data_IF_885136088741
#
_entry.id   IF_885136088741
#
_cell.length_a   1.000
_cell.length_b   1.000
_cell.length_c   1.000
_cell.angle_alpha   90.00
_cell.angle_beta   90.00
_cell.angle_gamma   90.00
#
_symmetry.space_group_name_H-M   'P 1'
#
loop_
_entity.id
_entity.type
_entity.pdbx_description
1 polymer ?
#
# COMPACT_ATOMS: atom_id res chain seq x y z
N UNK A 1 -4.67 -33.42 27.23
CA UNK A 1 -4.37 -32.94 25.86
C UNK A 1 -4.09 -31.29 25.70
N UNK A 2 -2.99 -31.04 25.25
CA UNK A 2 -2.48 -29.36 25.33
C UNK A 2 -2.84 -28.61 23.93
N UNK A 3 -3.46 -27.43 24.56
CA UNK A 3 -3.84 -25.98 24.19
C UNK A 3 -2.07 -26.03 23.04
N UNK A 4 -2.53 -26.67 21.60
CA UNK A 4 -2.24 -26.24 20.52
C UNK A 4 -2.77 -25.19 19.04
N UNK A 5 -3.81 -24.63 20.23
CA UNK A 5 -4.27 -23.58 19.79
C UNK A 5 -3.88 -22.03 19.27
N UNK A 6 -2.58 -21.99 20.22
CA UNK A 6 -2.82 -19.91 19.88
C UNK A 6 -1.51 -19.84 19.62
N UNK A 7 -0.33 -20.50 18.58
CA UNK A 7 1.06 -19.97 18.48
C UNK A 7 0.38 -19.96 16.47
N UNK A 8 -0.74 -20.75 15.99
CA UNK A 8 -0.76 -20.65 15.21
C UNK A 8 -1.29 -19.38 14.13
N UNK A 9 -1.95 -18.82 14.90
CA UNK A 9 -2.36 -17.76 14.57
C UNK A 9 -2.08 -16.37 14.65
N UNK A 10 -0.61 -16.49 15.65
CA UNK A 10 -0.36 -14.77 15.67
C UNK A 10 0.95 -14.69 14.77
N UNK A 11 1.59 -15.21 14.18
CA UNK A 11 2.29 -14.65 12.65
C UNK A 11 1.44 -14.02 11.81
N UNK A 12 0.13 -14.49 11.34
CA UNK A 12 -0.63 -14.22 10.44
C UNK A 12 -1.36 -13.05 10.77
N UNK A 13 -1.47 -13.39 11.89
CA UNK A 13 -2.40 -12.03 13.13
C UNK A 13 -1.27 -10.41 12.98
N UNK A 14 -0.31 -10.89 13.42
CA UNK A 14 0.91 -9.83 13.28
C UNK A 14 1.02 -9.50 11.97
N UNK A 15 1.17 -10.19 11.05
CA UNK A 15 1.44 -10.17 9.60
C UNK A 15 0.22 -8.71 8.88
N UNK A 16 -0.86 -8.90 8.95
CA UNK A 16 -1.75 -8.88 8.97
C UNK A 16 -1.76 -7.14 9.55
N UNK A 17 -1.43 -6.85 11.02
CA UNK A 17 -1.88 -5.66 11.30
C UNK A 17 -0.39 -4.93 11.05
N UNK A 18 0.41 -5.18 10.69
CA UNK A 18 1.83 -4.46 9.86
C UNK A 18 1.41 -4.45 8.45
N UNK A 19 0.69 -5.44 7.92
CA UNK A 19 -0.09 -4.83 6.59
C UNK A 19 -1.02 -3.84 6.67
N UNK A 20 -1.96 -3.62 7.68
CA UNK A 20 -2.85 -2.64 7.49
C UNK A 20 -2.24 -1.53 8.11
N UNK A 21 -0.87 -1.30 9.04
CA UNK A 21 -0.55 -0.21 9.46
C UNK A 21 0.12 0.13 8.39
N UNK A 22 1.13 -0.24 7.88
CA UNK A 22 1.36 0.41 5.99
C UNK A 22 0.50 0.76 5.17
N UNK A 23 -0.57 0.07 4.95
CA UNK A 23 -1.51 0.75 3.96
C UNK A 23 -2.40 2.17 5.13
N UNK A 24 -2.29 1.94 6.10
CA UNK A 24 -2.78 3.43 7.03
C UNK A 24 -1.73 4.36 7.09
N UNK A 25 -0.79 4.56 6.47
CA UNK A 25 0.34 5.39 6.83
C UNK A 25 -0.14 6.11 5.29
N UNK A 26 -0.81 5.41 4.13
CA UNK A 26 -0.87 6.21 2.93
C UNK A 26 -1.92 7.29 2.92
N UNK A 27 -3.03 7.09 4.05
CA UNK A 27 -4.42 7.68 4.22
C UNK A 27 -4.21 8.80 4.33
N UNK A 28 -2.91 9.72 4.50
CA UNK A 28 -2.37 11.09 4.55
C UNK A 28 -2.08 11.54 3.17
N UNK A 29 -2.83 12.73 2.98
CA UNK A 29 -1.82 13.22 1.51
C UNK A 29 -0.45 13.18 1.88
N UNK A 30 0.10 13.19 0.14
CA UNK A 30 1.51 13.25 -0.08
C UNK A 30 1.86 14.41 0.41
N UNK A 31 2.62 15.12 1.52
CA UNK A 31 2.79 16.10 1.82
C UNK A 31 4.55 15.93 1.38
N UNK A 32 4.79 17.46 0.68
CA UNK A 32 6.52 17.97 0.65
C UNK A 32 6.79 18.13 1.90
N UNK A 33 8.06 17.15 1.96
CA UNK A 33 9.06 18.10 3.21
C UNK A 33 9.41 19.59 3.08
N UNK A 34 8.86 20.29 4.22
CA UNK A 34 9.00 21.63 3.89
C UNK A 34 10.58 22.12 4.31
N UNK A 35 11.05 20.99 5.26
CA UNK A 35 12.06 21.55 6.27
C UNK A 35 13.14 20.28 6.49
N UNK A 36 12.98 19.40 5.61
CA UNK A 36 13.80 18.20 6.31
C UNK A 36 15.56 17.96 6.13
N UNK A 37 16.59 17.63 6.91
CA UNK A 37 17.34 17.60 6.78
C UNK A 37 17.95 16.58 5.44
N UNK A 38 18.28 16.99 4.26
CA UNK A 38 18.85 15.85 3.82
C UNK A 38 19.23 13.89 3.76
N UNK A 39 19.90 14.22 4.98
CA UNK A 39 20.30 12.86 5.71
C UNK A 39 19.44 11.93 6.46
N UNK A 40 18.41 13.04 6.82
CA UNK A 40 16.78 12.22 6.97
C UNK A 40 16.41 11.53 6.08
N UNK A 41 15.88 12.38 4.98
CA UNK A 41 14.80 12.57 3.88
C UNK A 41 15.52 10.99 2.87
N UNK A 42 17.89 10.72 3.08
CA UNK A 42 17.72 10.04 2.34
C UNK A 42 17.63 8.33 3.51
N UNK A 43 17.73 8.42 4.41
CA UNK A 43 17.55 7.51 5.18
C UNK A 43 16.07 7.12 5.55
N UNK A 44 15.73 7.94 5.41
CA UNK A 44 13.77 7.79 5.05
C UNK A 44 13.61 6.80 3.88
N UNK A 45 14.19 7.90 2.91
CA UNK A 45 13.87 6.41 1.36
C UNK A 45 14.57 4.99 1.18
N UNK A 46 16.09 5.22 2.01
CA UNK A 46 16.13 3.67 1.99
C UNK A 46 15.24 3.19 2.95
N UNK A 47 14.73 3.44 3.94
CA UNK A 47 14.25 2.37 5.06
C UNK A 47 12.40 1.96 3.97
N UNK A 48 11.83 2.60 3.48
CA UNK A 48 11.15 2.26 2.63
C UNK A 48 11.36 1.72 1.53
N UNK A 49 12.59 1.88 0.78
CA UNK A 49 13.38 0.55 -0.31
C UNK A 49 13.17 -0.40 0.65
N UNK A 50 14.12 -0.54 1.28
CA UNK A 50 14.16 -2.25 2.54
C UNK A 50 12.97 -2.46 2.74
N UNK A 51 11.58 -1.78 3.07
CA UNK A 51 10.55 -2.71 3.37
C UNK A 51 9.90 -3.03 2.30
N UNK A 52 9.89 -2.36 1.07
CA UNK A 52 9.92 -2.84 0.05
C UNK A 52 10.09 -4.13 -0.48
N UNK A 53 11.73 -3.97 -0.76
CA UNK A 53 12.02 -5.36 -0.71
C UNK A 53 12.13 -6.33 0.50
N UNK A 54 11.80 -6.40 1.41
CA UNK A 54 11.37 -7.41 2.63
C UNK A 54 9.96 -8.07 2.10
N UNK A 55 9.24 -6.87 1.55
CA UNK A 55 7.87 -7.35 1.70
C UNK A 55 7.78 -8.61 0.31
N UNK A 56 8.66 -8.21 -1.30
CA UNK A 56 8.85 -8.88 -2.44
C UNK A 56 8.99 -10.17 -2.12
N UNK A 57 9.87 -10.23 -0.92
CA UNK A 57 10.57 -11.49 -0.32
C UNK A 57 9.80 -12.09 0.14
N UNK A 58 8.88 -11.98 0.73
CA UNK A 58 8.03 -12.79 2.01
C UNK A 58 7.13 -13.45 0.60
N UNK A 59 7.54 -15.03 0.13
CA UNK A 59 6.95 -15.74 -0.65
C UNK A 59 6.90 -17.22 0.55
N UNK A 60 5.72 -17.78 0.68
CA UNK A 60 4.01 -17.82 0.78
C UNK A 60 3.86 -16.40 1.46
N UNK A 61 2.96 -16.01 1.47
CA UNK A 61 2.57 -15.06 2.61
C UNK A 61 1.83 -15.63 3.83
N UNK A 62 1.95 -15.51 4.89
CA UNK A 62 1.64 -15.40 6.27
C UNK A 62 0.13 -15.61 6.59
N UNK A 63 -0.34 -16.77 5.72
CA UNK A 63 -2.02 -16.63 6.13
C UNK A 63 -2.72 -17.33 6.92
N UNK A 64 -3.92 -17.18 7.42
CA UNK A 64 -4.56 -18.12 8.16
C UNK A 64 -5.46 -19.19 7.56
N UNK A 65 -4.59 -20.26 7.45
CA UNK A 65 -5.39 -21.21 6.24
C UNK A 65 -6.08 -22.36 7.09
N UNK A 66 -6.99 -22.39 6.80
CA UNK A 66 -8.21 -23.55 7.30
C UNK A 66 -9.48 -22.52 8.41
N UNK A 67 -8.97 -20.82 8.84
CA UNK A 67 -10.63 -20.88 9.56
C UNK A 67 -11.23 -19.87 8.38
N UNK A 68 -12.85 -20.16 8.70
CA UNK A 68 -14.03 -20.12 8.23
C UNK A 68 -14.13 -18.78 7.97
N UNK A 69 -14.38 -17.96 6.99
CA UNK A 69 -14.53 -16.70 6.93
C UNK A 69 -15.43 -16.26 7.79
N UNK A 70 -16.66 -16.68 8.20
CA UNK A 70 -17.40 -16.34 9.54
C UNK A 70 -16.48 -16.06 10.65
N UNK A 71 -15.94 -16.77 10.79
CA UNK A 71 -14.81 -16.54 12.04
C UNK A 71 -13.94 -15.62 11.72
N UNK A 72 -13.22 -15.36 11.37
CA UNK A 72 -12.88 -14.50 11.00
C UNK A 72 -13.11 -12.85 11.17
N UNK A 73 -14.32 -12.39 10.53
CA UNK A 73 -14.90 -11.29 11.77
C UNK A 73 -15.35 -11.12 12.73
N UNK A 74 -14.99 -12.62 13.83
CA UNK A 74 -15.23 -12.71 15.26
C UNK A 74 -13.53 -12.40 15.96
N UNK A 75 -12.77 -12.35 14.99
CA UNK A 75 -11.49 -12.60 15.04
C UNK A 75 -10.51 -10.77 15.59
N UNK A 76 -9.61 -10.89 16.32
CA UNK A 76 -9.19 -9.75 16.39
C UNK A 76 -9.06 -8.93 15.29
N UNK A 77 -8.90 -7.70 15.11
CA UNK A 77 -8.24 -6.40 13.80
C UNK A 77 -7.32 -7.04 13.46
N UNK A 78 -6.66 -7.64 12.14
CA UNK A 78 -5.10 -8.00 11.06
C UNK A 78 -5.64 -9.07 10.70
N UNK A 79 -6.64 -10.27 11.13
CA UNK A 79 -6.78 -11.68 10.69
C UNK A 79 -7.30 -11.23 9.37
N UNK A 80 -6.79 -11.73 8.36
CA UNK A 80 -8.37 -11.07 7.11
C UNK A 80 -7.77 -12.70 5.76
N UNK A 81 -8.79 -13.02 5.51
CA UNK A 81 -8.72 -13.88 4.61
C UNK A 81 -7.53 -13.72 3.36
N UNK A 82 -7.28 -14.84 3.17
CA UNK A 82 -5.89 -15.06 2.25
C UNK A 82 -5.91 -14.16 1.43
N UNK A 83 -7.28 -14.31 0.55
CA UNK A 83 -7.38 -13.35 -0.64
C UNK A 83 -7.51 -11.99 -0.93
N UNK A 84 -8.13 -11.46 0.67
CA UNK A 84 -8.51 -10.08 0.87
C UNK A 84 -6.32 -9.21 1.74
N UNK A 85 -5.86 -10.21 2.04
CA UNK A 85 -4.29 -10.21 2.20
C UNK A 85 -3.64 -9.99 0.97
N UNK A 86 -3.74 -11.00 0.08
CA UNK A 86 -2.84 -10.91 -1.06
C UNK A 86 -3.09 -9.27 -1.57
N UNK A 87 -4.42 -9.45 -2.12
CA UNK A 87 -4.60 -7.97 -2.65
C UNK A 87 -4.36 -6.56 -1.99
N UNK A 88 -4.41 -7.12 -0.34
CA UNK A 88 -3.99 -5.52 0.75
C UNK A 88 -2.29 -5.39 0.09
N UNK A 89 -1.73 -7.02 -0.01
CA UNK A 89 -0.22 -6.57 -0.63
C UNK A 89 0.29 -6.47 -1.84
N UNK A 90 -0.89 -6.60 -3.30
CA UNK A 90 -0.82 -5.74 -3.83
C UNK A 90 -0.81 -4.38 -4.45
N UNK A 91 -1.79 -3.83 -3.63
CA UNK A 91 -2.06 -2.30 -3.41
C UNK A 91 -1.13 -1.83 -2.87
N UNK A 92 -0.52 -2.49 -1.39
CA UNK A 92 0.70 -1.86 -0.67
C UNK A 92 2.22 -1.85 -1.61
N UNK A 93 2.18 -2.88 -2.59
CA UNK A 93 3.63 -2.61 -3.63
C UNK A 93 2.88 -1.63 -4.47
N UNK A 94 1.94 -1.36 -4.81
CA UNK A 94 1.87 -0.26 -5.88
C UNK A 94 1.96 1.29 -5.09
N UNK A 95 1.88 1.34 -4.03
CA UNK A 95 2.04 2.47 -3.23
C UNK A 95 3.24 2.63 -2.99
N UNK A 96 3.89 1.60 -2.10
CA UNK A 96 5.61 1.48 -1.98
C UNK A 96 6.23 2.17 -3.13
N UNK A 97 6.01 1.65 -4.59
CA UNK A 97 7.00 1.29 -5.47
C UNK A 97 6.78 3.03 -6.15
N UNK A 98 5.19 3.62 -5.83
CA UNK A 98 4.93 5.38 -6.36
C UNK A 98 5.99 6.15 -5.44
N UNK A 99 5.98 5.97 -3.71
CA UNK A 99 6.59 6.62 -2.84
C UNK A 99 8.19 6.57 -2.86
N UNK A 100 8.76 5.57 -3.49
CA UNK A 100 9.66 5.29 -3.99
C UNK A 100 10.42 5.86 -4.66
N UNK A 101 9.45 6.10 -6.05
CA UNK A 101 9.69 6.61 -7.13
C UNK A 101 9.77 8.34 -6.51
N UNK A 102 8.99 8.78 -6.16
CA UNK A 102 8.87 10.43 -5.32
C UNK A 102 9.68 10.54 -4.72
N UNK A 103 10.48 9.80 -3.50
CA UNK A 103 11.40 9.56 -2.57
C UNK A 103 12.76 10.10 -3.86
N UNK A 104 13.07 9.60 -4.85
CA UNK A 104 14.33 9.56 -5.47
C UNK A 104 14.37 10.10 -6.28
N UNK A 105 13.29 11.28 -6.56
CA UNK A 105 13.10 12.39 -7.35
C UNK A 105 13.47 13.61 -6.29
N UNK A 106 13.42 13.40 -5.31
CA UNK A 106 13.34 14.49 -4.02
C UNK A 106 14.75 14.40 -3.90
N UNK A 107 15.34 13.41 -3.23
CA UNK A 107 16.65 12.83 -3.00
C UNK A 107 18.20 13.66 -3.81
N UNK A 108 17.45 14.17 -5.36
CA UNK A 108 18.22 14.19 -6.34
C UNK A 108 17.42 14.66 -7.60
N UNK A 109 16.84 15.86 -7.12
CA UNK A 109 15.95 16.61 -7.80
C UNK A 109 16.10 17.42 -9.40
N UNK A 110 17.86 18.00 -9.47
CA UNK A 110 18.56 18.20 -10.38
C UNK A 110 19.34 17.16 -11.43
N UNK A 111 19.43 15.98 -11.32
CA UNK A 111 19.93 14.79 -11.59
C UNK A 111 18.69 14.13 -12.23
N UNK A 112 17.33 14.14 -12.46
CA UNK A 112 16.53 14.10 -13.58
C UNK A 112 16.11 14.65 -14.39
N UNK A 113 16.46 16.26 -14.42
CA UNK A 113 16.74 17.00 -15.68
C UNK A 113 17.73 16.89 -16.33
N UNK A 114 19.19 16.63 -16.05
CA UNK A 114 19.39 16.21 -17.08
C UNK A 114 19.85 14.55 -17.98
N UNK A 115 19.21 14.67 -19.16
CA UNK A 115 18.49 13.50 -19.91
C UNK A 115 19.92 12.39 -19.87
N UNK A 116 20.81 12.39 -18.89
CA UNK A 116 22.03 11.71 -19.26
C UNK A 116 22.19 11.00 -17.92
N UNK A 117 21.17 10.56 -17.18
CA UNK A 117 21.56 9.27 -15.92
C UNK A 117 20.64 8.38 -16.00
N UNK A 118 19.71 8.15 -17.60
CA UNK A 118 18.96 7.05 -17.62
C UNK A 118 20.13 5.73 -17.98
N UNK A 119 21.45 5.86 -17.94
CA UNK A 119 22.28 5.12 -18.35
C UNK A 119 23.79 4.62 -17.07
N UNK A 120 23.70 5.40 -16.12
CA UNK A 120 24.91 5.16 -15.45
C UNK A 120 24.54 5.45 -13.65
N UNK A 121 23.50 4.45 -13.31
CA UNK A 121 23.62 4.03 -12.02
C UNK A 121 23.05 2.59 -11.88
N UNK A 122 24.41 1.41 -11.93
CA UNK A 122 24.57 0.23 -11.86
C UNK A 122 24.16 -0.13 -10.46
N UNK A 123 23.28 -0.33 -10.01
CA UNK A 123 22.62 -0.95 -8.93
C UNK A 123 21.09 -0.36 -8.44
N UNK A 124 20.41 -0.08 -9.51
CA UNK A 124 18.62 -0.17 -9.33
C UNK A 124 18.01 -1.24 -9.25
N UNK A 125 17.78 -2.21 -8.11
CA UNK A 125 17.08 -3.11 -8.21
C UNK A 125 15.83 -3.30 -9.42
N UNK A 126 15.59 -4.31 -9.89
CA UNK A 126 14.88 -4.18 -11.22
C UNK A 126 13.21 -4.14 -10.96
N UNK A 127 12.73 -3.49 -9.70
CA UNK A 127 11.42 -3.23 -9.55
C UNK A 127 10.95 -1.15 -9.32
N UNK A 128 11.22 -1.01 -10.21
CA UNK A 128 10.68 0.26 -10.01
C UNK A 128 9.11 0.04 -10.92
N UNK A 129 8.36 -0.41 -10.14
CA UNK A 129 7.04 -0.47 -10.26
C UNK A 129 6.74 0.89 -11.35
N UNK A 130 6.21 0.49 -12.58
CA UNK A 130 6.03 1.49 -13.64
C UNK A 130 4.46 1.60 -13.94
N UNK A 131 3.81 2.16 -12.66
CA UNK A 131 2.69 2.84 -12.39
C UNK A 131 1.77 2.55 -13.72
N UNK A 132 2.72 3.06 -14.53
CA UNK A 132 1.95 2.75 -16.22
C UNK A 132 2.27 1.59 -17.09
N UNK A 133 1.44 0.77 -15.83
CA UNK A 133 1.48 -0.78 -16.48
C UNK A 133 0.21 -1.52 -15.26
N UNK A 134 -0.05 -0.91 -14.83
CA UNK A 134 -1.40 -1.54 -14.28
C UNK A 134 -3.07 -1.00 -15.70
N UNK A 135 -3.50 -2.16 -15.46
CA UNK A 135 -4.88 -1.88 -16.60
C UNK A 135 -6.00 -1.22 -15.78
N UNK A 136 -7.15 -1.09 -16.85
CA UNK A 136 -8.39 -0.74 -16.00
C UNK A 136 -9.00 -0.95 -14.96
N UNK A 137 -8.90 -2.29 -15.37
CA UNK A 137 -9.68 -3.40 -14.15
C UNK A 137 -8.93 -3.44 -12.74
N UNK A 138 -7.87 -3.43 -12.84
CA UNK A 138 -6.47 -3.06 -12.03
C UNK A 138 -6.42 -2.04 -10.67
N UNK A 139 -6.59 -0.96 -11.49
CA UNK A 139 -7.40 0.16 -10.52
C UNK A 139 -8.30 0.27 -10.12
N UNK A 140 -9.77 -0.40 -10.63
CA UNK A 140 -10.91 -0.76 -9.88
C UNK A 140 -10.41 -1.34 -8.79
N UNK A 141 -9.81 -2.53 -9.18
CA UNK A 141 -9.83 -3.11 -7.88
C UNK A 141 -8.86 -3.01 -6.68
N UNK A 142 -8.02 -1.83 -7.41
CA UNK A 142 -7.23 -1.51 -6.19
C UNK A 142 -7.50 -0.51 -5.53
N UNK A 143 -8.87 0.30 -6.01
CA UNK A 143 -9.25 1.52 -5.28
C UNK A 143 -10.65 0.83 -4.21
N UNK A 144 -11.25 -0.28 -4.83
CA UNK A 144 -11.91 -1.23 -4.38
C UNK A 144 -11.18 -1.66 -2.73
N UNK A 145 -10.11 -2.49 -2.68
CA UNK A 145 -9.44 -2.98 -1.45
C UNK A 145 -9.17 -1.56 -0.68
N UNK A 146 -8.14 -0.65 -1.44
CA UNK A 146 -8.05 0.74 -0.23
C UNK A 146 -9.67 1.02 0.30
N UNK A 147 -10.69 1.02 0.01
CA UNK A 147 -11.88 1.64 0.08
C UNK A 147 -12.30 0.27 1.28
N UNK A 148 -12.30 -0.53 1.33
CA UNK A 148 -12.59 -2.03 2.32
C UNK A 148 -11.77 -1.58 3.39
N UNK A 149 -10.42 -1.55 3.22
CA UNK A 149 -9.03 -0.93 4.40
C UNK A 149 -9.64 -0.05 4.85
N UNK A 150 -9.83 1.24 4.28
CA UNK A 150 -10.00 2.54 4.63
C UNK A 150 -10.61 3.52 3.62
N UNK A 151 -12.00 3.95 3.56
CA UNK A 151 -12.07 5.13 2.83
C UNK A 151 -11.19 6.07 2.40
N UNK A 152 -10.42 6.80 3.60
CA UNK A 152 -9.69 7.62 3.56
C UNK A 152 -8.74 7.13 2.52
N UNK A 153 -7.88 6.09 2.90
CA UNK A 153 -6.91 5.63 1.74
C UNK A 153 -7.53 5.79 0.28
N UNK A 154 -8.82 5.50 0.08
CA UNK A 154 -9.20 5.05 -1.30
C UNK A 154 -9.48 6.75 -2.04
N UNK A 155 -9.67 7.93 -1.21
CA UNK A 155 -9.74 9.09 -1.33
C UNK A 155 -7.75 9.72 -1.46
N UNK A 156 -7.25 9.45 -0.52
CA UNK A 156 -5.90 9.68 -1.11
C UNK A 156 -5.27 8.77 -2.37
N UNK A 157 -6.04 8.09 -2.60
CA UNK A 157 -5.22 7.59 -4.02
C UNK A 157 -5.93 8.19 -5.14
N UNK A 158 -7.00 8.88 -5.56
CA UNK A 158 -7.11 10.10 -6.49
C UNK A 158 -5.89 11.36 -6.27
N UNK A 159 -5.34 11.87 -5.17
CA UNK A 159 -4.70 12.53 -5.19
C UNK A 159 -3.46 11.90 -5.05
N UNK A 160 -2.96 11.08 -4.92
CA UNK A 160 -1.13 10.14 -5.76
C UNK A 160 -1.77 9.97 -7.10
N UNK A 161 -2.63 9.60 -7.65
CA UNK A 161 -2.65 9.26 -9.00
C UNK A 161 -4.04 10.22 -9.89
N UNK A 162 -3.81 11.62 -9.95
CA UNK A 162 -4.92 12.14 -10.92
C UNK A 162 -4.99 12.44 -12.22
N UNK A 163 -3.90 10.89 -12.62
CA UNK A 163 -3.68 11.21 -14.13
C UNK A 163 -4.33 9.78 -14.40
N UNK A 164 -4.97 8.90 -13.42
CA UNK A 164 -6.21 7.43 -13.51
C UNK A 164 -7.26 7.88 -13.22
N UNK A 165 -7.96 8.48 -14.36
CA UNK A 165 -9.27 8.13 -14.23
C UNK A 165 -10.69 7.45 -13.87
N UNK A 166 -9.92 5.99 -14.04
CA UNK A 166 -10.68 5.19 -13.25
C UNK A 166 -11.27 5.15 -11.49
N UNK A 167 -9.70 5.86 -10.93
CA UNK A 167 -9.81 5.60 -9.21
C UNK A 167 -10.76 6.90 -9.29
N UNK A 168 -11.01 8.07 -9.95
CA UNK A 168 -11.45 8.96 -9.15
C UNK A 168 -12.98 8.12 -10.10
N UNK A 169 -13.61 8.07 -10.68
CA UNK A 169 -14.62 7.61 -10.56
C UNK A 169 -15.33 6.39 -10.51
N UNK A 170 -14.11 5.32 -10.30
CA UNK A 170 -14.37 4.42 -8.98
C UNK A 170 -14.75 4.77 -7.31
N UNK A 171 -13.93 5.97 -6.85
CA UNK A 171 -13.71 6.31 -5.79
C UNK A 171 -15.86 6.94 -5.73
N UNK A 172 -15.67 7.69 -6.96
CA UNK A 172 -17.11 8.23 -6.57
C UNK A 172 -18.32 7.49 -6.49
N UNK A 173 -18.36 6.86 -7.31
CA UNK A 173 -19.09 5.80 -7.11
C UNK A 173 -19.24 4.61 -5.66
N UNK A 174 -18.18 4.82 -5.15
CA UNK A 174 -18.17 3.67 -3.83
C UNK A 174 -19.01 5.33 -2.84
N UNK A 175 -18.39 6.14 -2.43
CA UNK A 175 -18.65 6.88 -1.79
C UNK A 175 -20.51 7.26 -2.17
N UNK A 176 -20.78 7.46 -3.07
CA UNK A 176 -22.15 7.64 -3.51
C UNK A 176 -22.81 6.13 -3.10
N UNK A 177 -22.32 4.79 -2.51
CA UNK A 177 -23.33 3.78 -2.77
C UNK A 177 -23.04 3.19 -1.31
N UNK A 178 -22.05 4.30 -0.33
CA UNK A 178 -21.77 4.39 1.02
C UNK A 178 -22.11 5.78 1.99
N UNK A 179 -22.88 6.45 1.04
CA UNK A 179 -23.41 7.75 1.33
C UNK A 179 -24.34 7.61 2.89
N UNK A 180 -25.17 6.74 3.30
CA UNK A 180 -25.28 6.23 4.32
C UNK A 180 -24.73 5.82 5.20
N UNK A 181 -23.67 5.85 5.45
CA UNK A 181 -22.56 5.41 6.39
C UNK A 181 -21.75 6.53 7.05
N UNK A 182 -22.15 6.92 8.16
CA UNK A 182 -21.86 7.87 9.17
C UNK A 182 -20.20 7.90 9.22
N UNK A 183 -19.50 6.92 8.87
CA UNK A 183 -18.47 7.21 8.79
C UNK A 183 -17.65 7.52 7.45
N UNK A 184 -18.49 7.80 6.42
CA UNK A 184 -18.10 8.15 5.13
C UNK A 184 -18.73 9.44 4.86
N UNK A 185 -19.43 10.20 5.85
CA UNK A 185 -20.03 11.16 6.32
C UNK A 185 -19.19 12.75 6.51
N UNK A 186 -18.06 11.97 7.43
CA UNK A 186 -17.12 13.04 8.03
C UNK A 186 -16.49 12.97 7.48
N UNK A 187 -15.59 12.18 6.14
CA UNK A 187 -14.72 12.22 5.24
C UNK A 187 -14.19 13.43 4.38
#
# INVERSE_FOLDING_TARGET
>A
AGMKGGVGLQIPLLFGRILLAALHWFTSSPTFYQHSDTTVNLSSAQAVLTFAAILEAINPLPTANGINPEGLSRLPSGLQAADAQREQVELLKLLLGHEIERLKVWAAPLETTSGTVASKAGTAPAGGTKVMGASAAAWIKFTSTAWEVDPQLALALTERFPAVPEVEARCATLVVKHAHVPAVQVL
#
